data_IF_286966685848
#
_entry.id   IF_286966685848
#
_cell.length_a   1.000
_cell.length_b   1.000
_cell.length_c   1.000
_cell.angle_alpha   90.00
_cell.angle_beta   90.00
_cell.angle_gamma   90.00
#
_symmetry.space_group_name_H-M   'P 1'
#
loop_
_entity.id
_entity.type
_entity.pdbx_description
1 polymer ?
#
# COMPACT_ATOMS: atom_id res chain seq x y z
N UNK A 1 -1.63 -12.38 10.57
CA UNK A 1 -3.18 -13.03 10.95
C UNK A 1 -3.14 -14.10 10.99
N UNK A 2 -2.74 -15.45 11.53
CA UNK A 2 -2.78 -16.77 11.42
C UNK A 2 -3.90 -17.13 12.39
N UNK A 3 -5.00 -17.98 12.22
CA UNK A 3 -5.69 -18.68 13.41
C UNK A 3 -4.86 -19.27 13.95
N UNK A 4 -3.77 -19.78 14.29
CA UNK A 4 -2.43 -20.13 14.97
C UNK A 4 -2.56 -19.61 16.10
N UNK A 5 -2.36 -17.89 15.91
CA UNK A 5 -2.35 -17.18 16.60
C UNK A 5 -3.17 -16.26 17.44
N UNK A 6 -4.05 -16.82 16.76
CA UNK A 6 -5.67 -16.19 17.66
C UNK A 6 -5.51 -17.69 18.95
N UNK A 7 -5.02 -18.55 18.54
CA UNK A 7 -5.50 -19.82 19.26
C UNK A 7 -4.68 -19.36 20.36
N UNK A 8 -3.35 -19.46 20.29
CA UNK A 8 -2.21 -19.26 21.35
C UNK A 8 -2.72 -17.82 22.22
N UNK A 9 -3.14 -17.29 21.69
CA UNK A 9 -3.18 -15.91 22.43
C UNK A 9 -4.78 -15.91 23.47
N UNK A 10 -5.99 -16.86 22.86
CA UNK A 10 -6.89 -17.22 23.87
C UNK A 10 -6.67 -18.01 24.75
N UNK A 11 -5.43 -19.00 24.43
CA UNK A 11 -5.09 -20.09 25.60
C UNK A 11 -4.25 -19.51 26.74
N UNK A 12 -3.03 -17.91 25.93
CA UNK A 12 -2.84 -17.50 26.94
C UNK A 12 -3.37 -16.57 28.15
N UNK A 13 -4.23 -15.80 27.20
CA UNK A 13 -5.66 -15.15 28.20
C UNK A 13 -6.08 -15.93 29.66
N UNK A 14 -6.98 -17.66 28.87
CA UNK A 14 -7.42 -18.04 29.86
C UNK A 14 -6.46 -18.77 30.77
N UNK A 15 -5.00 -18.70 30.57
CA UNK A 15 -4.21 -19.08 31.72
C UNK A 15 -3.72 -18.07 32.49
N UNK A 16 -3.23 -16.80 31.91
CA UNK A 16 -2.52 -15.70 32.72
C UNK A 16 -3.92 -14.42 33.20
N UNK A 17 -5.14 -14.66 32.55
CA UNK A 17 -6.15 -13.66 33.17
C UNK A 17 -6.70 -13.82 34.34
N UNK A 18 -6.81 -12.99 35.51
CA UNK A 18 -6.84 -13.29 36.82
C UNK A 18 -8.52 -12.98 36.83
N UNK A 19 -8.60 -12.17 35.92
CA UNK A 19 -10.46 -11.35 35.79
C UNK A 19 -11.25 -11.68 35.34
N UNK A 20 -12.57 -12.04 35.36
CA UNK A 20 -13.57 -12.35 34.11
C UNK A 20 -14.04 -11.31 32.86
N UNK A 21 -13.12 -10.22 32.96
CA UNK A 21 -13.08 -8.91 31.91
C UNK A 21 -11.79 -8.97 31.92
N UNK A 22 -11.70 -9.06 30.01
CA UNK A 22 -10.34 -8.53 29.39
C UNK A 22 -10.15 -7.81 29.23
N UNK A 23 -9.20 -6.64 29.86
CA UNK A 23 -8.85 -5.23 29.49
C UNK A 23 -7.75 -5.00 28.77
N UNK A 24 -7.79 -4.44 28.08
CA UNK A 24 -6.48 -3.94 27.18
C UNK A 24 -4.70 -4.10 27.99
N UNK A 25 -4.76 -4.28 29.24
CA UNK A 25 -3.67 -4.40 30.24
C UNK A 25 -3.68 -5.65 30.27
N UNK A 26 -4.51 -6.15 30.06
CA UNK A 26 -4.75 -7.96 30.07
C UNK A 26 -3.60 -8.76 29.09
N UNK A 27 -3.58 -8.00 27.96
CA UNK A 27 -3.07 -8.69 26.54
C UNK A 27 -1.32 -8.41 26.56
N UNK A 28 -1.08 -9.96 26.04
CA UNK A 28 0.16 -9.88 26.05
C UNK A 28 1.39 -8.66 25.40
N UNK A 29 1.84 -8.28 25.60
CA UNK A 29 3.00 -7.11 25.03
C UNK A 29 3.06 -7.71 23.42
N UNK A 30 3.43 -8.68 23.12
CA UNK A 30 3.37 -9.52 21.30
C UNK A 30 1.95 -8.95 20.44
N UNK A 31 0.78 -8.28 21.41
CA UNK A 31 -0.32 -8.15 20.86
C UNK A 31 -0.41 -6.36 21.11
N UNK A 32 -0.06 -5.66 21.98
CA UNK A 32 -0.29 -5.02 22.50
C UNK A 32 0.24 -3.75 21.62
N UNK A 33 2.00 -4.58 21.89
CA UNK A 33 3.12 -3.93 20.84
C UNK A 33 2.95 -5.43 19.83
N UNK A 34 1.88 -4.83 18.64
CA UNK A 34 2.04 -5.49 17.08
C UNK A 34 3.78 -5.97 17.28
N UNK A 35 4.20 -6.97 16.38
CA UNK A 35 5.29 -7.55 16.27
C UNK A 35 4.67 -6.47 14.67
N UNK A 36 4.92 -5.51 14.49
CA UNK A 36 5.51 -4.58 13.84
C UNK A 36 6.93 -5.41 13.88
N UNK A 37 7.27 -6.38 13.10
CA UNK A 37 8.21 -6.57 12.69
C UNK A 37 9.11 -5.28 12.03
N UNK A 38 9.76 -5.47 12.64
CA UNK A 38 10.48 -4.23 13.11
C UNK A 38 11.52 -3.99 12.42
N UNK A 39 11.52 -2.64 11.26
CA UNK A 39 12.63 -2.54 9.85
C UNK A 39 12.04 -3.65 9.21
N UNK A 40 11.08 -3.26 8.46
CA UNK A 40 11.15 -2.57 6.85
C UNK A 40 11.05 -1.16 7.26
N UNK A 41 12.57 -1.15 7.24
CA UNK A 41 12.98 0.25 6.75
C UNK A 41 12.38 0.88 5.66
N UNK A 42 11.52 1.79 5.40
CA UNK A 42 10.87 2.45 3.98
C UNK A 42 12.35 3.15 3.65
N UNK A 43 13.54 2.78 3.16
CA UNK A 43 14.53 2.78 2.65
C UNK A 43 14.19 3.00 1.14
N UNK A 44 13.10 2.56 0.69
CA UNK A 44 12.61 2.51 -0.74
C UNK A 44 11.11 2.66 -0.79
N UNK A 45 10.85 3.60 -1.79
CA UNK A 45 9.48 3.56 -2.05
C UNK A 45 9.15 1.88 -2.75
N UNK A 46 9.54 1.39 -3.16
CA UNK A 46 9.29 0.04 -3.39
C UNK A 46 8.92 -0.92 -2.04
N UNK A 47 9.13 -0.28 -0.75
CA UNK A 47 8.80 -1.32 0.58
C UNK A 47 7.50 -1.36 0.43
N UNK A 48 7.01 0.59 0.74
CA UNK A 48 5.76 0.44 0.92
C UNK A 48 4.96 0.12 -0.18
N UNK A 49 5.40 -0.28 -1.56
CA UNK A 49 3.91 -0.38 -2.62
C UNK A 49 4.33 -2.03 -1.83
N UNK A 50 5.18 -2.41 -1.28
CA UNK A 50 5.26 -3.97 -1.12
C UNK A 50 4.01 -4.55 -0.19
N UNK A 51 3.99 -3.09 0.59
CA UNK A 51 3.30 -3.31 1.87
C UNK A 51 1.88 -2.64 1.29
N UNK A 52 1.51 -2.41 0.43
CA UNK A 52 0.41 -1.91 0.06
C UNK A 52 -0.27 -2.96 -0.13
N UNK A 53 0.48 -3.55 -1.69
CA UNK A 53 0.03 -5.00 -2.45
C UNK A 53 -0.23 -6.23 -1.06
N UNK A 54 0.49 -6.72 -0.06
CA UNK A 54 0.07 -7.23 0.55
C UNK A 54 -1.29 -7.43 1.28
N UNK A 55 -1.40 -5.93 1.55
CA UNK A 55 -3.15 -5.81 2.41
C UNK A 55 -4.04 -5.98 1.18
N UNK A 56 -3.33 -5.25 -0.10
CA UNK A 56 -4.75 -5.94 -1.23
C UNK A 56 -5.02 -7.47 -0.70
N UNK A 57 -3.63 -7.76 -1.50
CA UNK A 57 -4.17 -9.26 -1.31
C UNK A 57 -4.69 -10.45 -0.33
N UNK A 58 -4.20 -9.57 1.14
CA UNK A 58 -4.79 -10.09 2.64
C UNK A 58 -6.22 -10.37 2.33
N UNK A 59 -7.06 -9.09 1.69
CA UNK A 59 -8.37 -9.03 1.06
C UNK A 59 -9.10 -10.01 0.08
N UNK A 60 -8.49 -10.89 -0.46
CA UNK A 60 -8.93 -11.52 -1.53
C UNK A 60 -8.82 -10.48 -2.53
N UNK A 61 -8.83 -9.66 -2.96
CA UNK A 61 -9.21 -8.49 -4.06
C UNK A 61 -8.36 -9.27 -5.33
N UNK A 62 -9.06 -9.62 -6.32
CA UNK A 62 -8.52 -9.80 -7.77
C UNK A 62 -8.20 -8.91 -8.66
N UNK A 63 -7.69 -9.39 -9.61
CA UNK A 63 -7.22 -7.72 -10.83
C UNK A 63 -6.47 -6.84 -10.32
N UNK A 64 -5.85 -6.55 -8.87
CA UNK A 64 -5.48 -5.69 -8.51
C UNK A 64 -4.78 -4.43 -9.58
N UNK A 65 -3.86 -5.00 -10.99
CA UNK A 65 -3.64 -4.06 -11.59
C UNK A 65 -4.46 -3.72 -12.68
N UNK A 66 -6.09 -3.38 -12.56
CA UNK A 66 -7.08 -2.66 -13.26
C UNK A 66 -7.35 -1.85 -12.37
N UNK A 67 -6.92 -1.57 -11.30
CA UNK A 67 -7.22 -0.55 -10.10
C UNK A 67 -5.72 -0.04 -9.94
N UNK A 68 -4.80 -0.52 -9.88
CA UNK A 68 -3.54 0.11 -9.54
C UNK A 68 -2.68 0.65 -10.86
N UNK A 69 -2.65 -0.05 -11.36
CA UNK A 69 -2.46 0.59 -13.02
C UNK A 69 -1.92 2.01 -13.55
N UNK A 70 -3.21 2.31 -13.48
CA UNK A 70 -4.06 3.69 -13.78
C UNK A 70 -3.45 4.94 -13.27
N UNK A 71 -3.74 4.30 -11.67
CA UNK A 71 -3.61 4.88 -10.36
C UNK A 71 -1.76 5.59 -10.06
N UNK A 72 -1.20 4.24 -10.54
CA UNK A 72 0.08 4.62 -11.00
C UNK A 72 0.50 5.44 -12.28
N UNK A 73 -0.33 5.50 -12.77
CA UNK A 73 0.30 5.89 -14.39
C UNK A 73 -0.57 7.77 -14.36
N UNK A 74 -1.29 7.93 -13.70
CA UNK A 74 -2.07 8.83 -13.44
C UNK A 74 -1.12 10.10 -12.61
N UNK A 75 -0.52 9.26 -11.53
CA UNK A 75 0.58 9.82 -10.60
C UNK A 75 1.99 10.22 -11.24
N UNK A 76 2.45 9.30 -12.49
CA UNK A 76 3.75 9.64 -12.84
C UNK A 76 3.62 10.59 -13.80
N UNK A 77 2.13 10.97 -14.64
CA UNK A 77 2.07 11.70 -15.83
C UNK A 77 1.64 13.04 -15.13
N UNK A 78 0.63 13.20 -13.69
CA UNK A 78 0.94 14.05 -13.14
C UNK A 78 1.95 15.04 -12.94
N UNK A 79 2.96 14.20 -11.99
CA UNK A 79 4.46 14.65 -11.59
C UNK A 79 5.20 15.36 -12.41
N UNK A 80 5.22 14.82 -13.80
CA UNK A 80 6.06 15.26 -14.97
C UNK A 80 5.81 16.15 -15.76
N UNK A 81 3.94 16.50 -15.44
CA UNK A 81 3.55 17.56 -16.24
C UNK A 81 4.03 18.87 -15.21
N UNK A 82 3.74 18.46 -13.43
CA UNK A 82 4.32 19.58 -13.33
C UNK A 82 5.23 20.27 -13.34
N UNK A 83 6.64 18.81 -13.07
CA UNK A 83 7.57 19.52 -13.35
C UNK A 83 8.24 20.27 -14.88
N UNK A 84 7.49 19.79 -15.63
CA UNK A 84 7.31 20.22 -17.08
C UNK A 84 6.97 21.72 -16.96
N UNK A 85 6.18 22.20 -16.27
CA UNK A 85 5.28 23.42 -16.56
C UNK A 85 4.12 22.77 -17.85
N UNK A 86 3.38 21.67 -17.67
CA UNK A 86 2.34 21.28 -18.57
C UNK A 86 2.41 21.30 -20.34
N UNK A 87 4.48 21.04 -19.82
CA UNK A 87 4.37 21.06 -21.83
C UNK A 87 4.49 19.00 -22.16
N UNK A 88 3.36 18.99 -22.60
CA UNK A 88 3.19 17.52 -23.28
C UNK A 88 4.16 16.92 -23.90
N UNK A 89 4.83 17.71 -24.30
CA UNK A 89 6.17 16.95 -25.29
C UNK A 89 7.91 16.82 -24.36
N UNK A 90 8.25 17.53 -23.28
CA UNK A 90 8.99 17.80 -22.51
C UNK A 90 8.33 16.78 -21.67
N UNK A 91 7.36 16.35 -20.36
CA UNK A 91 6.91 15.46 -20.26
C UNK A 91 6.93 14.08 -20.67
N UNK A 92 6.31 13.78 -22.06
CA UNK A 92 6.35 12.50 -22.90
C UNK A 92 8.45 12.26 -22.64
N UNK A 93 8.75 13.03 -23.30
CA UNK A 93 10.63 12.71 -23.35
C UNK A 93 11.07 12.71 -21.82
N UNK A 94 10.58 13.05 -20.70
CA UNK A 94 10.97 12.77 -19.04
C UNK A 94 10.39 11.43 -18.49
N UNK A 95 9.08 11.04 -19.50
CA UNK A 95 8.58 9.98 -18.93
C UNK A 95 9.15 8.21 -20.19
N UNK A 96 9.92 8.96 -20.96
CA UNK A 96 10.32 8.00 -21.97
C UNK A 96 9.37 7.61 -22.75
N UNK A 97 8.28 8.60 -23.11
CA UNK A 97 6.88 8.31 -24.18
C UNK A 97 7.25 8.98 -25.07
N UNK A 98 6.62 8.68 -26.34
CA UNK A 98 6.04 8.87 -27.85
C UNK A 98 5.03 9.61 -26.85
N UNK A 99 5.16 10.72 -27.89
CA UNK A 99 4.01 12.04 -27.56
C UNK A 99 2.69 11.28 -27.04
N UNK A 100 2.76 10.87 -28.95
CA UNK A 100 1.11 9.89 -28.87
C UNK A 100 0.39 8.89 -27.86
N UNK A 101 1.81 8.62 -27.12
CA UNK A 101 1.32 7.15 -26.40
C UNK A 101 0.95 8.68 -24.93
N UNK A 102 1.78 9.79 -24.72
CA UNK A 102 1.04 10.49 -24.15
C UNK A 102 0.09 10.83 -23.85
N UNK A 103 -0.46 11.51 -25.16
CA UNK A 103 -1.52 11.93 -25.68
C UNK A 103 -2.73 10.71 -25.68
N UNK A 104 -2.25 9.32 -25.52
CA UNK A 104 -3.22 8.36 -25.54
C UNK A 104 -3.70 8.56 -23.40
N UNK A 105 -2.81 8.38 -23.10
CA UNK A 105 -2.62 8.00 -21.88
C UNK A 105 -3.75 9.09 -20.99
N UNK A 106 -2.97 10.35 -21.27
CA UNK A 106 -4.02 11.53 -20.81
C UNK A 106 -5.72 11.21 -21.03
N UNK A 107 -5.86 11.01 -22.01
CA UNK A 107 -7.33 10.40 -22.53
C UNK A 107 -8.10 9.47 -21.86
N UNK A 108 -6.93 8.64 -21.46
CA UNK A 108 -7.66 6.81 -21.36
C UNK A 108 -7.84 7.17 -19.73
N UNK A 109 -6.83 8.24 -18.64
CA UNK A 109 -6.32 8.57 -17.23
C UNK A 109 -8.10 10.08 -16.86
N UNK A 110 -8.28 10.47 -17.89
CA UNK A 110 -9.40 11.37 -17.56
C UNK A 110 -8.57 12.74 -17.44
N UNK A 111 -7.40 13.23 -17.50
CA UNK A 111 -6.13 13.95 -17.05
C UNK A 111 -6.07 15.26 -18.04
N UNK A 112 -6.74 16.33 -17.43
CA UNK A 112 -6.55 17.50 -17.96
C UNK A 112 -5.39 18.21 -17.42
N UNK A 113 -4.74 18.93 -19.03
CA UNK A 113 -3.28 19.48 -19.15
C UNK A 113 -3.70 21.15 -19.14
#
# INVERSE_FOLDING_TARGET
GNVRQLENTCRWLSVMAPSKQIRIDDLPRDIREKPVDTTVSIDSWQDALRLHLKRQFARDQENILKDLGPEFERILIETALEHTGRRKIEAARLLGWGRNTLTRKLKELEIEV
#
